data_IF_804233552589
#
_entry.id   IF_804233552589
#
_cell.length_a   1.000
_cell.length_b   1.000
_cell.length_c   1.000
_cell.angle_alpha   90.00
_cell.angle_beta   90.00
_cell.angle_gamma   90.00
#
_symmetry.space_group_name_H-M   'P 1'
#
loop_
_entity.id
_entity.type
_entity.pdbx_description
1 polymer ?
#
# COMPACT_ATOMS: atom_id res chain seq x y z
N UNK A 1 58.79 18.50 -45.16
CA UNK A 1 58.46 19.87 -45.29
C UNK A 1 56.71 19.90 -45.81
N UNK A 2 56.13 21.01 -44.80
CA UNK A 2 54.90 21.77 -45.48
C UNK A 2 53.81 20.87 -45.84
N UNK A 3 52.56 21.12 -44.83
CA UNK A 3 51.61 21.81 -44.65
C UNK A 3 51.12 23.33 -45.79
N UNK A 4 50.16 23.64 -46.26
CA UNK A 4 48.93 23.66 -45.29
C UNK A 4 47.47 24.21 -46.22
N UNK A 5 46.56 24.01 -46.05
CA UNK A 5 45.20 25.41 -46.34
C UNK A 5 44.82 24.98 -47.78
N UNK A 6 43.19 25.19 -48.21
CA UNK A 6 42.22 25.78 -47.64
C UNK A 6 40.85 25.45 -48.54
N UNK A 7 39.57 25.57 -47.66
CA UNK A 7 38.30 26.58 -48.39
C UNK A 7 37.51 26.32 -48.93
N UNK A 8 36.53 26.09 -48.92
CA UNK A 8 35.14 26.62 -49.29
C UNK A 8 34.29 26.15 -51.00
N UNK A 9 33.35 25.27 -50.99
CA UNK A 9 31.90 26.10 -51.24
C UNK A 9 30.62 25.34 -51.16
N UNK A 10 29.81 25.89 -50.43
CA UNK A 10 28.59 26.73 -50.67
C UNK A 10 27.37 25.75 -51.24
N UNK A 11 26.37 25.42 -49.82
CA UNK A 11 24.85 25.13 -50.37
C UNK A 11 24.21 25.91 -49.54
N UNK A 12 23.04 26.63 -50.19
CA UNK A 12 22.31 27.92 -49.24
C UNK A 12 21.17 27.46 -48.48
N UNK A 13 20.79 27.60 -47.82
CA UNK A 13 20.18 27.61 -46.30
C UNK A 13 18.38 28.67 -46.88
N UNK A 14 17.52 27.76 -47.26
CA UNK A 14 16.09 27.97 -46.85
C UNK A 14 15.30 27.94 -45.61
N UNK A 15 14.73 28.91 -44.97
CA UNK A 15 14.27 29.60 -43.82
C UNK A 15 12.73 29.01 -44.18
N UNK A 16 12.63 28.29 -42.60
CA UNK A 16 11.30 28.67 -41.98
C UNK A 16 10.90 29.30 -40.90
N UNK A 17 10.06 30.70 -40.85
CA UNK A 17 9.29 31.35 -39.98
C UNK A 17 9.23 31.18 -39.01
N UNK A 18 9.73 31.92 -37.59
CA UNK A 18 9.48 31.66 -36.06
C UNK A 18 7.77 32.32 -36.10
N UNK A 19 6.93 31.63 -34.98
CA UNK A 19 5.60 32.32 -34.51
C UNK A 19 5.94 32.27 -32.83
N UNK A 20 6.00 33.24 -32.17
CA UNK A 20 5.71 33.31 -30.88
C UNK A 20 4.72 33.39 -30.70
N UNK A 21 4.42 32.43 -29.32
CA UNK A 21 2.61 32.92 -28.82
C UNK A 21 3.18 33.07 -26.98
N UNK A 22 2.25 34.32 -27.23
CA UNK A 22 2.49 34.59 -25.66
C UNK A 22 1.42 34.56 -24.23
N UNK A 23 2.04 34.18 -23.30
CA UNK A 23 0.71 34.06 -22.20
C UNK A 23 -0.47 35.41 -22.05
N UNK A 24 -1.37 35.53 -22.11
CA UNK A 24 -2.15 36.27 -20.45
C UNK A 24 -3.45 35.75 -20.48
N UNK A 25 -3.85 35.50 -19.18
CA UNK A 25 -5.04 35.18 -18.33
C UNK A 25 -6.38 35.85 -19.20
N UNK A 26 -8.24 35.58 -18.67
CA UNK A 26 -8.43 34.34 -17.84
C UNK A 26 -10.25 34.32 -18.53
N UNK A 27 -10.80 33.01 -18.18
CA UNK A 27 -11.85 33.14 -18.12
C UNK A 27 -12.73 32.63 -16.90
N UNK A 28 -13.19 33.89 -16.40
CA UNK A 28 -14.44 33.74 -15.66
C UNK A 28 -15.70 33.98 -16.78
N UNK A 29 -16.95 33.50 -16.42
CA UNK A 29 -18.01 33.49 -17.12
C UNK A 29 -19.02 32.06 -17.42
N UNK A 30 -19.43 31.43 -16.57
CA UNK A 30 -20.49 30.81 -17.24
C UNK A 30 -21.44 29.74 -16.48
N UNK A 31 -21.59 30.78 -15.36
CA UNK A 31 -22.34 30.44 -13.91
C UNK A 31 -24.03 31.46 -14.70
N UNK A 32 -25.20 30.89 -14.74
CA UNK A 32 -26.36 32.05 -15.21
C UNK A 32 -27.21 30.88 -15.95
N UNK A 33 -28.38 31.32 -15.66
CA UNK A 33 -29.48 30.08 -16.59
C UNK A 33 -29.41 28.48 -16.06
N UNK A 34 -29.40 28.39 -15.19
CA UNK A 34 -30.27 27.00 -14.53
C UNK A 34 -30.70 27.31 -13.31
N UNK A 35 -31.32 28.10 -12.54
CA UNK A 35 -32.11 28.39 -11.48
C UNK A 35 -33.33 29.17 -11.24
N UNK A 36 -34.33 28.43 -12.29
CA UNK A 36 -35.51 29.17 -11.92
C UNK A 36 -36.42 28.11 -13.06
N UNK A 37 -36.54 26.94 -12.42
CA UNK A 37 -37.68 26.21 -12.66
C UNK A 37 -38.04 25.51 -11.69
N UNK A 38 -37.95 25.01 -10.33
CA UNK A 38 -38.85 24.96 -9.35
C UNK A 38 -39.10 25.61 -8.08
N UNK A 39 -40.30 26.72 -8.48
CA UNK A 39 -41.11 27.06 -7.75
C UNK A 39 -42.42 27.09 -8.19
N UNK A 40 -43.20 26.39 -8.62
CA UNK A 40 -44.53 26.31 -8.90
C UNK A 40 -45.00 25.00 -8.90
N UNK A 41 -45.23 24.44 -7.19
CA UNK A 41 -46.17 23.35 -7.51
C UNK A 41 -46.20 23.14 -6.31
N UNK A 42 -47.68 23.91 -5.56
CA UNK A 42 -49.20 23.39 -5.23
C UNK A 42 -48.65 22.91 -3.56
N UNK A 43 -48.94 23.81 -2.55
CA UNK A 43 -49.79 23.82 -1.48
C UNK A 43 -51.03 23.53 -1.65
N UNK A 44 -51.80 22.67 -0.39
CA UNK A 44 -52.84 22.60 -0.14
C UNK A 44 -53.45 21.15 -0.33
N UNK A 45 -54.04 20.55 0.97
CA UNK A 45 -54.82 20.54 1.87
C UNK A 45 -54.93 19.23 2.80
N UNK A 46 -55.65 19.41 4.40
CA UNK A 46 -55.82 18.67 5.22
C UNK A 46 -57.02 19.37 5.88
N UNK A 47 -57.86 18.98 6.83
CA UNK A 47 -57.94 17.36 6.92
C UNK A 47 -60.06 17.40 7.39
N UNK A 48 -60.68 16.45 7.96
CA UNK A 48 -60.83 16.51 9.35
C UNK A 48 -61.03 14.68 9.81
N UNK A 49 -61.17 14.82 11.36
CA UNK A 49 -61.51 13.74 12.28
C UNK A 49 -62.96 12.49 12.25
N UNK A 50 -62.39 11.31 12.76
CA UNK A 50 -63.59 10.78 13.12
C UNK A 50 -63.74 9.36 12.85
N UNK A 51 -62.75 7.95 13.82
CA UNK A 51 -63.68 6.79 14.15
C UNK A 51 -63.18 5.58 14.93
N UNK A 52 -63.09 5.48 16.17
CA UNK A 52 -62.71 4.82 17.11
C UNK A 52 -62.83 3.03 16.02
N UNK A 53 -62.22 1.87 16.28
CA UNK A 53 -62.43 0.89 16.24
C UNK A 53 -60.97 0.01 16.92
N UNK A 54 -61.53 -1.43 17.45
CA UNK A 54 -61.03 -1.86 18.72
C UNK A 54 -59.67 -2.96 18.17
N UNK A 55 -58.93 -2.97 19.23
CA UNK A 55 -57.57 -4.07 19.55
C UNK A 55 -57.48 -5.34 18.43
N UNK A 56 -56.35 -5.07 17.85
CA UNK A 56 -56.01 -6.64 17.14
C UNK A 56 -54.52 -6.76 17.52
N UNK A 57 -53.99 -7.86 18.15
CA UNK A 57 -52.70 -8.54 18.60
C UNK A 57 -51.24 -7.71 17.81
N UNK A 58 -50.87 -6.66 17.87
CA UNK A 58 -49.44 -6.54 16.95
C UNK A 58 -48.57 -7.69 17.32
N UNK A 59 -47.73 -8.49 16.46
CA UNK A 59 -46.69 -9.30 16.95
C UNK A 59 -45.37 -8.24 16.73
N UNK A 60 -44.65 -8.64 18.54
CA UNK A 60 -43.65 -7.77 18.37
C UNK A 60 -42.27 -8.18 17.41
N UNK A 61 -42.40 -7.34 16.45
CA UNK A 61 -40.90 -7.53 15.89
C UNK A 61 -39.58 -7.42 16.92
N UNK A 62 -38.82 -8.21 16.68
CA UNK A 62 -37.73 -8.13 17.11
C UNK A 62 -36.57 -6.91 17.20
N UNK A 63 -36.18 -5.98 17.11
CA UNK A 63 -35.54 -5.43 16.87
C UNK A 63 -34.40 -5.69 15.74
N UNK A 64 -33.78 -5.28 14.90
CA UNK A 64 -32.82 -6.10 13.87
C UNK A 64 -31.35 -5.89 14.81
N UNK A 65 -30.99 -7.28 14.82
CA UNK A 65 -29.99 -7.70 15.40
C UNK A 65 -28.60 -6.88 14.17
N UNK A 66 -28.28 -5.80 15.07
CA UNK A 66 -27.28 -5.23 14.29
C UNK A 66 -26.05 -6.10 14.33
N UNK A 67 -25.56 -6.70 12.91
CA UNK A 67 -24.32 -8.07 13.05
C UNK A 67 -23.08 -7.06 13.49
N UNK A 68 -22.65 -7.69 15.10
CA UNK A 68 -21.74 -7.11 16.11
C UNK A 68 -20.30 -6.71 15.00
N UNK A 69 -19.48 -6.36 15.53
CA UNK A 69 -17.87 -6.71 15.09
C UNK A 69 -17.77 -7.99 14.39
N UNK A 70 -17.52 -8.37 13.30
CA UNK A 70 -17.42 -9.76 13.18
C UNK A 70 -15.59 -10.07 13.45
N UNK A 71 -15.52 -10.74 14.63
CA UNK A 71 -14.23 -10.66 15.09
C UNK A 71 -13.88 -12.06 14.25
N UNK A 72 -12.07 -11.50 13.90
CA UNK A 72 -11.51 -12.23 13.45
C UNK A 72 -11.35 -13.66 14.59
N UNK A 73 -11.22 -15.43 13.51
CA UNK A 73 -11.41 -16.43 14.01
C UNK A 73 -9.85 -16.58 14.50
N UNK A 74 -9.03 -16.04 14.54
CA UNK A 74 -7.64 -15.56 14.69
C UNK A 74 -7.83 -15.28 16.38
N UNK A 75 -8.43 -14.58 16.65
CA UNK A 75 -8.52 -13.41 18.01
C UNK A 75 -9.49 -12.99 18.58
N UNK A 76 -9.60 -14.60 19.23
CA UNK A 76 -10.68 -14.58 20.52
C UNK A 76 -10.27 -15.18 21.53
N UNK A 77 -9.40 -14.22 22.34
CA UNK A 77 -9.16 -13.69 23.95
C UNK A 77 -9.58 -12.91 24.00
N UNK A 78 -10.23 -12.90 25.09
CA UNK A 78 -10.49 -11.37 26.03
C UNK A 78 -9.42 -11.19 27.01
N UNK A 79 -7.99 -11.73 26.70
CA UNK A 79 -7.03 -11.19 27.58
C UNK A 79 -5.97 -11.85 26.59
N UNK A 80 -4.80 -10.05 26.26
CA UNK A 80 -3.87 -10.12 26.16
C UNK A 80 -3.91 -9.33 24.50
N UNK A 81 -3.88 -8.10 23.78
CA UNK A 81 -3.06 -7.80 22.57
C UNK A 81 -2.30 -8.61 22.57
N UNK A 82 -2.08 -9.49 21.29
CA UNK A 82 -1.10 -10.09 20.88
C UNK A 82 0.62 -8.80 21.14
N UNK A 83 1.24 -9.07 22.10
CA UNK A 83 2.65 -8.45 22.50
C UNK A 83 2.71 -7.64 21.36
N UNK A 84 2.93 -6.28 20.83
CA UNK A 84 3.11 -5.41 19.81
C UNK A 84 4.68 -5.32 19.88
N UNK A 85 5.50 -5.89 18.60
CA UNK A 85 6.63 -6.06 18.20
C UNK A 85 7.72 -5.32 18.57
N UNK A 86 8.13 -5.20 19.85
CA UNK A 86 9.50 -4.05 20.01
C UNK A 86 10.66 -3.67 18.86
N UNK A 87 11.56 -3.12 19.68
CA UNK A 87 12.05 -2.65 18.51
C UNK A 87 13.57 -3.37 18.49
N UNK A 88 13.87 -4.14 19.37
CA UNK A 88 14.68 -5.44 19.25
C UNK A 88 13.89 -6.30 18.23
N UNK A 89 13.03 -6.65 17.81
CA UNK A 89 12.59 -6.95 16.24
C UNK A 89 13.22 -6.56 14.62
N UNK A 90 13.11 -5.65 15.16
CA UNK A 90 13.49 -4.57 14.07
C UNK A 90 15.08 -4.20 13.56
N UNK A 91 15.95 -4.18 14.72
CA UNK A 91 17.38 -4.58 14.80
C UNK A 91 17.85 -5.23 14.14
N UNK A 92 17.37 -5.84 13.29
CA UNK A 92 18.40 -7.30 11.94
C UNK A 92 18.21 -6.61 10.41
N UNK A 93 19.45 -7.03 10.08
CA UNK A 93 19.64 -7.05 8.82
C UNK A 93 18.41 -7.55 7.98
N UNK A 94 18.23 -6.38 6.14
CA UNK A 94 17.35 -6.22 5.57
C UNK A 94 16.46 -7.59 5.19
N UNK A 95 17.62 -8.60 4.74
CA UNK A 95 17.55 -10.05 4.60
C UNK A 95 16.33 -10.75 5.77
N UNK A 96 17.24 -11.08 6.74
CA UNK A 96 16.71 -11.80 8.03
C UNK A 96 14.97 -11.04 8.43
N UNK A 97 15.26 -9.44 8.33
CA UNK A 97 13.89 -8.94 8.87
C UNK A 97 12.52 -9.19 7.90
N UNK A 98 12.97 -9.06 6.77
CA UNK A 98 11.76 -9.18 5.52
C UNK A 98 11.20 -10.99 5.79
N UNK A 99 11.97 -11.85 5.96
CA UNK A 99 11.38 -13.04 6.88
C UNK A 99 10.89 -13.34 7.57
N UNK A 100 11.50 -12.14 8.95
CA UNK A 100 10.91 -12.42 10.24
C UNK A 100 9.34 -11.58 9.97
N UNK A 101 9.25 -10.63 9.46
CA UNK A 101 8.05 -10.15 8.88
C UNK A 101 6.99 -10.81 8.44
N UNK A 102 7.07 -11.71 8.09
CA UNK A 102 5.73 -12.89 7.20
C UNK A 102 5.66 -13.57 8.72
N UNK A 103 4.07 -13.73 8.39
CA UNK A 103 3.44 -14.25 9.46
C UNK A 103 2.87 -13.25 10.55
N UNK A 104 3.77 -12.08 10.59
CA UNK A 104 3.35 -10.92 11.50
C UNK A 104 2.01 -10.12 10.78
N UNK A 105 1.34 -9.66 12.24
CA UNK A 105 0.18 -8.91 11.52
C UNK A 105 0.15 -7.50 12.19
N UNK A 106 0.17 -6.63 10.70
CA UNK A 106 -0.23 -4.94 10.85
C UNK A 106 -1.28 -4.76 10.84
N UNK A 107 -1.30 -3.90 12.16
CA UNK A 107 -2.24 -3.18 12.46
C UNK A 107 -2.54 -1.69 12.52
N UNK A 108 -3.52 -1.29 12.16
CA UNK A 108 -3.61 0.28 12.12
C UNK A 108 -5.05 0.46 12.80
N UNK A 109 -4.63 1.31 13.70
CA UNK A 109 -6.00 2.18 14.38
C UNK A 109 -6.49 3.44 14.07
N UNK A 110 -7.93 3.73 13.49
CA UNK A 110 -8.18 4.68 12.80
C UNK A 110 -8.74 5.61 14.14
N UNK A 111 -8.92 7.04 13.52
CA UNK A 111 -9.05 8.17 14.36
C UNK A 111 -11.10 7.31 15.08
N UNK A 112 -11.58 7.08 14.80
CA UNK A 112 -12.64 6.50 15.11
C UNK A 112 -12.85 5.26 16.32
N UNK A 113 -11.72 4.91 16.45
CA UNK A 113 -11.33 3.34 16.92
C UNK A 113 -11.84 1.94 16.41
N UNK A 114 -11.48 1.98 15.05
CA UNK A 114 -12.00 1.05 14.25
C UNK A 114 -9.96 0.58 14.09
N UNK A 115 -10.26 -0.79 14.13
CA UNK A 115 -8.70 -1.45 13.80
C UNK A 115 -8.64 -2.36 12.62
N UNK A 116 -7.87 -2.32 11.66
CA UNK A 116 -7.64 -2.89 10.71
C UNK A 116 -6.93 -3.78 10.93
N UNK A 117 -6.55 -4.76 10.37
CA UNK A 117 -5.47 -6.42 10.41
C UNK A 117 -5.28 -6.89 9.14
N UNK A 118 -3.61 -6.95 9.13
CA UNK A 118 -3.84 -7.51 7.84
C UNK A 118 -2.35 -8.02 8.27
N UNK A 119 -2.36 -9.67 7.91
CA UNK A 119 -1.01 -10.87 8.03
C UNK A 119 -0.07 -10.44 6.86
N UNK A 120 0.89 -10.50 7.12
CA UNK A 120 2.28 -10.11 5.56
C UNK A 120 2.48 -11.33 5.42
N UNK A 121 2.52 -11.22 4.04
CA UNK A 121 2.75 -12.62 3.38
C UNK A 121 3.33 -12.66 2.15
N UNK A 122 4.07 -11.02 1.80
CA UNK A 122 4.97 -11.13 1.17
C UNK A 122 5.79 -9.53 1.24
N UNK A 123 6.84 -9.48 1.33
CA UNK A 123 8.00 -8.33 1.51
C UNK A 123 9.28 -8.50 0.65
N UNK A 124 9.68 -7.13 0.28
CA UNK A 124 11.08 -6.87 -0.11
C UNK A 124 12.28 -6.43 0.98
N UNK A 125 13.63 -7.24 0.84
CA UNK A 125 14.85 -6.36 1.12
C UNK A 125 15.41 -5.41 0.03
N UNK A 126 15.74 -4.33 0.32
CA UNK A 126 16.80 -3.11 -0.14
C UNK A 126 17.63 -3.49 0.77
N UNK A 127 19.27 -3.73 -0.16
CA UNK A 127 20.42 -3.85 0.94
C UNK A 127 21.08 -2.54 1.28
N UNK A 128 20.65 -1.77 0.70
CA UNK A 128 20.96 -0.31 1.34
C UNK A 128 22.29 0.43 0.30
N UNK A 129 23.62 0.69 0.21
CA UNK A 129 24.34 1.66 -0.66
C UNK A 129 25.03 0.50 -1.58
N UNK A 130 24.81 -0.41 -1.47
CA UNK A 130 25.23 -1.71 -3.36
C UNK A 130 24.24 -2.03 -3.96
N UNK A 131 22.64 -1.93 -2.86
CA UNK A 131 21.33 -2.45 -3.93
C UNK A 131 21.50 -1.44 -4.66
N UNK A 132 21.55 -1.72 -6.19
CA UNK A 132 20.91 -1.14 -7.69
C UNK A 132 19.77 -0.75 -7.68
N UNK A 133 18.80 -1.42 -7.11
CA UNK A 133 17.44 -1.34 -6.99
C UNK A 133 16.82 -0.20 -5.75
N UNK A 134 17.83 0.03 -5.18
CA UNK A 134 17.11 0.84 -4.07
C UNK A 134 17.85 1.86 -3.91
N UNK A 135 16.67 2.81 -3.21
CA UNK A 135 16.82 4.36 -3.23
C UNK A 135 18.00 5.01 -2.59
N UNK A 136 18.80 4.35 -1.67
CA UNK A 136 19.74 4.11 -1.24
C UNK A 136 21.46 3.85 -2.27
N UNK A 137 20.68 3.70 -3.15
CA UNK A 137 22.17 3.17 -3.39
C UNK A 137 23.08 4.10 -4.46
N UNK A 138 24.45 3.56 -3.62
CA UNK A 138 25.73 4.57 -3.83
C UNK A 138 25.86 5.21 -2.58
N UNK A 139 25.09 4.79 -1.49
CA UNK A 139 24.82 5.51 -0.05
C UNK A 139 24.46 7.14 -0.70
N UNK A 140 23.07 7.04 -1.75
CA UNK A 140 22.79 8.36 -1.28
C UNK A 140 21.39 8.47 -0.42
N UNK A 141 21.75 9.41 0.19
CA UNK A 141 20.77 10.01 1.27
C UNK A 141 20.14 11.22 0.60
N UNK A 142 18.64 11.69 0.46
CA UNK A 142 18.19 12.76 0.51
C UNK A 142 16.82 13.03 1.38
N UNK A 143 16.24 14.28 1.26
CA UNK A 143 15.25 14.40 2.17
C UNK A 143 14.12 13.67 1.75
N UNK A 144 13.58 12.75 0.53
CA UNK A 144 12.87 12.11 0.74
C UNK A 144 12.77 10.37 1.12
N UNK A 145 14.18 9.63 1.48
CA UNK A 145 14.16 8.45 2.02
C UNK A 145 14.77 8.58 3.23
N UNK A 146 14.72 10.10 3.83
CA UNK A 146 15.75 9.98 5.78
C UNK A 146 14.94 8.62 6.14
N UNK A 147 13.81 7.91 6.32
CA UNK A 147 13.65 6.94 7.03
C UNK A 147 14.74 5.78 6.33
N UNK A 148 14.94 5.59 5.25
CA UNK A 148 16.05 4.16 5.14
C UNK A 148 16.94 4.33 5.74
N UNK A 149 17.88 5.84 7.03
CA UNK A 149 18.59 6.04 7.11
C UNK A 149 18.17 6.39 8.76
N UNK A 150 17.52 6.08 9.39
CA UNK A 150 16.95 6.19 10.62
C UNK A 150 16.74 5.14 11.69
N UNK A 151 16.76 4.85 12.67
CA UNK A 151 17.06 3.61 13.45
C UNK A 151 16.35 3.05 12.96
N UNK A 152 16.40 1.32 12.90
CA UNK A 152 15.39 0.11 12.48
C UNK A 152 14.41 0.47 13.30
N UNK A 153 12.90 -0.18 12.73
CA UNK A 153 11.71 0.39 12.93
C UNK A 153 11.01 1.52 12.52
N UNK A 154 11.92 2.61 12.02
CA UNK A 154 11.33 3.99 10.93
C UNK A 154 10.60 3.41 9.97
N UNK A 155 9.35 3.80 9.79
CA UNK A 155 8.94 3.41 8.75
C UNK A 155 9.48 4.92 7.28
N UNK A 156 9.79 4.02 6.32
CA UNK A 156 9.79 4.78 5.08
C UNK A 156 8.73 4.98 3.77
N UNK A 157 7.41 5.66 3.93
CA UNK A 157 6.19 5.92 3.11
C UNK A 157 6.76 7.08 1.82
N UNK A 158 6.63 6.71 0.42
CA UNK A 158 6.64 7.60 -0.34
C UNK A 158 5.92 7.17 -1.35
N UNK A 159 6.15 8.45 -2.04
CA UNK A 159 4.91 8.00 -3.19
C UNK A 159 5.52 8.04 -4.61
N UNK A 160 5.13 6.89 -5.03
CA UNK A 160 5.32 6.54 -6.40
C UNK A 160 3.95 6.98 -7.55
N UNK A 161 4.85 7.33 -9.15
CA UNK A 161 3.71 7.28 -10.00
C UNK A 161 2.92 8.48 -9.70
N UNK A 162 3.26 9.47 -8.59
CA UNK A 162 2.56 10.73 -8.51
C UNK A 162 1.04 10.25 -7.53
N UNK A 163 0.33 9.02 -7.39
CA UNK A 163 -0.49 8.86 -7.01
C UNK A 163 -0.62 7.64 -5.79
N UNK A 164 0.17 7.04 -5.65
CA UNK A 164 0.45 5.62 -4.70
C UNK A 164 1.72 5.84 -3.80
N UNK A 165 0.80 5.38 -2.75
CA UNK A 165 2.21 4.95 -1.61
C UNK A 165 2.78 3.58 -1.68
N UNK A 166 4.21 3.61 -0.98
CA UNK A 166 5.11 2.13 -0.79
C UNK A 166 5.07 2.49 0.42
N UNK A 167 4.71 1.63 1.51
CA UNK A 167 5.51 1.07 2.68
C UNK A 167 6.97 0.35 3.02
N UNK A 168 7.53 1.06 3.50
CA UNK A 168 8.91 0.52 3.74
C UNK A 168 9.12 0.39 5.39
N UNK A 169 9.62 -0.40 6.30
CA UNK A 169 10.45 -0.32 7.44
C UNK A 169 12.25 -0.32 7.34
N UNK A 170 12.50 0.72 8.05
CA UNK A 170 14.26 0.48 8.16
C UNK A 170 14.50 -0.35 8.88
N UNK A 171 15.61 -1.74 8.20
CA UNK A 171 16.12 -2.48 9.22
C UNK A 171 17.65 -1.66 10.08
N UNK A 172 18.12 -2.71 9.88
CA UNK A 172 19.79 -2.57 10.61
C UNK A 172 20.68 -2.40 8.81
N UNK A 173 21.44 -1.47 9.45
CA UNK A 173 22.44 -0.80 8.02
C UNK A 173 22.02 0.31 7.66
N UNK A 174 22.84 1.50 7.21
CA UNK A 174 22.28 2.61 6.53
C UNK A 174 21.95 2.58 5.03
N UNK A 175 20.58 2.74 4.92
CA UNK A 175 19.93 3.02 3.64
C UNK A 175 19.11 1.48 3.22
N UNK A 176 18.81 0.60 4.18
CA UNK A 176 18.29 -0.72 4.11
C UNK A 176 17.10 -0.72 4.58
N UNK A 177 16.36 -1.19 3.74
CA UNK A 177 14.95 -1.66 4.46
C UNK A 177 14.07 -2.97 3.76
N UNK A 178 13.21 -2.52 4.66
CA UNK A 178 11.99 -4.10 3.76
C UNK A 178 10.49 -3.44 3.31
N UNK A 179 10.58 -3.42 1.88
CA UNK A 179 8.67 -3.02 1.52
C UNK A 179 8.10 -4.17 1.78
N UNK A 180 6.88 -3.53 2.37
CA UNK A 180 5.58 -4.71 2.59
C UNK A 180 4.86 -4.19 1.52
N UNK A 181 4.45 -5.84 0.76
CA UNK A 181 4.33 -6.04 -0.74
C UNK A 181 2.55 -6.52 -0.48
N UNK A 182 2.52 -7.27 0.45
CA UNK A 182 0.84 -8.09 0.46
C UNK A 182 0.66 -8.25 1.85
N UNK A 183 -1.00 -8.46 2.01
CA UNK A 183 -1.38 -8.54 3.03
C UNK A 183 -2.52 -9.68 3.22
N UNK A 184 -2.70 -10.52 3.51
CA UNK A 184 -3.94 -11.40 3.66
C UNK A 184 -4.76 -10.32 5.29
N UNK A 185 -5.76 -10.30 4.78
CA UNK A 185 -6.89 -8.80 5.40
C UNK A 185 -7.42 -10.64 6.25
N UNK A 186 -7.64 -9.50 7.70
CA UNK A 186 -7.82 -10.35 9.07
C UNK A 186 -9.16 -9.66 9.90
N UNK A 187 -9.05 -8.63 9.79
CA UNK A 187 -10.15 -7.63 10.57
C UNK A 187 -10.08 -6.17 9.44
N UNK A 188 -11.37 -5.64 10.09
CA UNK A 188 -12.09 -4.02 9.01
C UNK A 188 -12.09 -4.07 7.27
N UNK A 189 -12.35 -5.27 6.91
CA UNK A 189 -12.80 -5.92 5.37
C UNK A 189 -13.39 -4.62 5.04
N UNK A 190 -14.35 -4.31 5.62
CA UNK A 190 -15.51 -3.66 4.66
C UNK A 190 -15.08 -2.36 4.73
N UNK A 191 -14.40 -1.62 5.77
CA UNK A 191 -13.48 -0.62 6.02
C UNK A 191 -12.81 -0.12 4.44
N UNK A 192 -11.44 -1.69 4.57
CA UNK A 192 -10.72 -1.60 3.26
C UNK A 192 -11.27 -1.48 2.42
N UNK A 193 -12.51 -2.19 2.07
CA UNK A 193 -13.29 -1.57 0.68
C UNK A 193 -13.37 -0.77 0.02
N UNK A 194 -13.87 0.11 1.08
CA UNK A 194 -14.69 1.48 1.52
C UNK A 194 -13.59 2.13 1.19
N UNK A 195 -12.28 2.11 1.67
CA UNK A 195 -11.04 2.62 1.48
C UNK A 195 -10.55 2.85 0.07
N UNK A 196 -10.43 1.97 -0.40
CA UNK A 196 -10.08 1.14 -2.10
C UNK A 196 -11.11 1.70 -3.01
N UNK A 197 -12.29 1.65 -2.37
CA UNK A 197 -13.27 2.40 -3.18
C UNK A 197 -13.38 4.12 -3.50
N UNK A 198 -12.56 4.64 -2.76
CA UNK A 198 -13.05 6.07 -2.70
C UNK A 198 -11.52 6.66 -3.36
N UNK A 199 -10.53 5.90 -3.91
CA UNK A 199 -9.34 6.07 -4.97
C UNK A 199 -9.55 5.50 -5.80
N UNK A 200 -10.64 4.85 -6.42
CA UNK A 200 -10.97 4.33 -7.42
C UNK A 200 -12.24 5.37 -8.40
N UNK A 201 -11.13 5.88 -9.00
CA UNK A 201 -12.21 7.34 -9.76
C UNK A 201 -13.01 6.28 -10.82
N UNK A 202 -14.43 6.91 -10.82
CA UNK A 202 -15.39 6.01 -11.73
C UNK A 202 -16.97 5.17 -11.16
N UNK A 203 -17.74 6.15 -11.33
CA UNK A 203 -19.50 5.46 -10.99
C UNK A 203 -19.94 4.14 -11.08
N UNK A 204 -18.81 3.09 -11.80
CA UNK A 204 -19.18 1.67 -12.06
C UNK A 204 -18.61 0.61 -11.82
N UNK A 205 -17.47 0.99 -10.83
CA UNK A 205 -16.44 0.05 -9.78
C UNK A 205 -16.61 -0.90 -9.42
N UNK A 206 -17.03 -2.25 -10.27
CA UNK A 206 -17.45 -3.45 -9.66
C UNK A 206 -16.92 -3.45 -7.93
N UNK A 207 -17.77 -4.46 -7.62
CA UNK A 207 -17.33 -4.66 -6.25
C UNK A 207 -15.47 -5.52 -5.75
N UNK A 208 -14.81 -4.79 -5.06
CA UNK A 208 -13.60 -5.38 -4.60
C UNK A 208 -13.77 -6.77 -4.41
N UNK A 209 -13.12 -7.69 -4.99
CA UNK A 209 -13.10 -9.22 -3.89
C UNK A 209 -12.08 -8.72 -3.13
N UNK A 210 -11.75 -9.49 -2.01
CA UNK A 210 -10.78 -10.03 -0.75
C UNK A 210 -9.74 -9.57 -0.65
N UNK A 211 -9.33 -10.70 -1.69
CA UNK A 211 -8.03 -10.63 -2.70
C UNK A 211 -7.67 -9.07 -3.03
N UNK A 212 -8.18 -8.52 -3.88
CA UNK A 212 -7.84 -6.84 -4.29
C UNK A 212 -7.75 -5.64 -3.53
N UNK A 213 -7.87 -6.31 -2.27
CA UNK A 213 -7.99 -5.24 -0.99
C UNK A 213 -6.48 -4.74 -1.28
N UNK A 214 -5.83 -5.69 -0.65
CA UNK A 214 -4.11 -5.81 -0.10
C UNK A 214 -3.33 -6.54 -0.92
N UNK A 215 -3.58 -7.25 -1.76
CA UNK A 215 -2.05 -7.96 -3.03
C UNK A 215 -1.91 -6.86 -3.99
N UNK A 216 -0.97 -6.01 -3.27
CA UNK A 216 0.38 -5.17 -3.68
C UNK A 216 0.41 -3.84 -3.25
N UNK A 217 1.58 -3.39 -2.63
CA UNK A 217 2.01 -2.74 -2.12
C UNK A 217 1.20 -1.09 -2.08
N UNK A 218 1.01 -0.75 -3.15
CA UNK A 218 0.15 0.54 -3.09
C UNK A 218 -1.34 0.22 -2.57
N UNK A 219 -2.18 -1.04 -2.87
CA UNK A 219 -2.98 -1.53 -2.74
C UNK A 219 -3.35 -1.75 -1.03
N UNK A 220 -2.24 -2.05 -0.48
CA UNK A 220 -2.01 -2.41 1.21
C UNK A 220 -2.12 -1.05 1.72
N UNK A 221 -1.43 -0.16 1.33
CA UNK A 221 -1.38 1.58 1.94
C UNK A 221 -2.73 2.03 1.94
N UNK A 222 -3.80 1.76 0.93
CA UNK A 222 -4.88 2.34 0.38
C UNK A 222 -6.26 2.00 1.51
N UNK A 223 -5.78 0.33 1.61
CA UNK A 223 -6.69 -0.44 2.25
C UNK A 223 -6.54 -0.23 3.95
N UNK A 224 -5.40 0.25 4.24
CA UNK A 224 -4.94 0.86 5.84
C UNK A 224 -5.06 2.33 5.72
N UNK A 225 -5.30 2.79 5.13
CA UNK A 225 -5.55 4.46 5.22
C UNK A 225 -3.89 4.96 5.17
N UNK A 226 -2.79 4.58 4.97
CA UNK A 226 -1.38 4.82 4.87
C UNK A 226 -1.08 6.04 4.13
N UNK A 227 -0.62 7.02 4.03
CA UNK A 227 -0.15 8.27 3.72
C UNK A 227 1.58 8.54 4.23
N UNK A 228 1.58 9.79 3.09
CA UNK A 228 2.74 10.39 3.29
C UNK A 228 3.10 11.14 4.61
N UNK A 229 1.83 11.05 5.76
CA UNK A 229 1.95 11.41 7.30
C UNK A 229 2.76 10.25 8.34
N UNK A 230 2.76 9.28 7.84
CA UNK A 230 2.64 8.30 8.54
C UNK A 230 4.67 7.79 8.28
N UNK A 231 5.23 8.79 6.98
CA UNK A 231 6.85 8.08 6.88
C UNK A 231 7.43 8.99 8.05
N UNK A 232 8.80 8.47 8.05
CA UNK A 232 9.37 8.87 9.45
C UNK A 232 8.89 8.25 10.67
N UNK A 233 7.92 8.25 10.87
CA UNK A 233 7.34 7.42 12.26
C UNK A 233 7.76 6.34 12.49
N UNK A 234 7.50 6.00 13.87
CA UNK A 234 8.51 4.68 14.59
C UNK A 234 7.27 3.51 14.88
N UNK A 235 7.42 2.29 14.04
CA UNK A 235 6.69 1.04 14.15
C UNK A 235 6.60 0.73 15.68
N UNK A 236 7.87 0.75 16.13
CA UNK A 236 7.61 0.04 17.47
C UNK A 236 6.70 0.89 18.39
N UNK A 237 6.78 2.39 18.65
CA UNK A 237 5.59 2.88 19.44
C UNK A 237 5.08 3.73 18.79
N UNK A 238 4.17 4.07 17.60
CA UNK A 238 3.19 5.07 17.09
C UNK A 238 1.90 4.06 17.62
N UNK A 239 0.91 4.66 18.06
CA UNK A 239 0.02 4.66 18.15
C UNK A 239 -1.29 4.23 17.39
N UNK A 240 -0.47 4.73 16.14
CA UNK A 240 -1.93 4.17 14.83
C UNK A 240 -1.41 3.46 13.68
N UNK A 241 -0.21 2.99 14.36
CA UNK A 241 0.23 1.52 13.42
C UNK A 241 0.92 1.02 14.14
N UNK A 242 1.53 -0.01 14.48
CA UNK A 242 1.94 -1.31 15.12
C UNK A 242 1.89 -2.36 14.47
N UNK A 243 2.75 -3.13 14.72
CA UNK A 243 3.12 -4.85 14.16
C UNK A 243 3.11 -5.89 15.46
N UNK A 244 1.74 -6.37 15.29
CA UNK A 244 2.00 -7.62 16.49
C UNK A 244 2.54 -8.84 15.71
N UNK A 245 2.81 -10.13 16.94
CA UNK A 245 3.08 -10.96 16.60
C UNK A 245 1.96 -11.83 16.27
N UNK A 246 2.22 -12.80 14.85
CA UNK A 246 1.39 -13.71 14.61
C UNK A 246 1.08 -14.76 14.97
N UNK A 247 -0.41 -15.67 15.08
CA UNK A 247 0.00 -16.76 15.86
C UNK A 247 0.53 -17.66 15.67
N UNK A 248 1.52 -18.27 17.03
CA UNK A 248 1.90 -19.63 16.68
C UNK A 248 1.22 -20.77 16.26
N UNK A 249 1.46 -21.00 14.80
CA UNK A 249 0.83 -22.17 14.22
C UNK A 249 1.55 -23.34 14.24
N UNK A 250 1.47 -24.24 13.81
CA UNK A 250 1.96 -25.61 13.52
C UNK A 250 3.42 -25.36 12.93
N UNK A 251 4.26 -25.09 12.58
CA UNK A 251 5.22 -24.75 11.79
C UNK A 251 5.58 -23.64 11.14
N UNK A 252 6.88 -23.03 10.74
CA UNK A 252 7.26 -21.81 10.20
C UNK A 252 6.67 -22.44 9.03
N UNK A 253 5.60 -21.35 8.20
CA UNK A 253 5.32 -20.91 6.99
C UNK A 253 6.69 -21.33 5.69
N UNK A 254 6.49 -22.03 5.06
CA UNK A 254 7.48 -22.19 4.04
C UNK A 254 7.46 -21.13 3.07
N UNK A 255 8.63 -20.74 3.00
CA UNK A 255 8.87 -19.30 2.66
C UNK A 255 9.52 -19.31 0.93
N UNK A 256 8.95 -18.72 0.29
CA UNK A 256 9.87 -18.99 -1.42
C UNK A 256 10.66 -17.66 -1.33
N UNK A 257 11.62 -17.97 -1.90
CA UNK A 257 12.80 -16.45 -1.77
C UNK A 257 12.50 -16.36 -3.49
N UNK A 258 12.77 -15.25 -4.18
CA UNK A 258 12.13 -14.78 -5.49
C UNK A 258 12.81 -13.38 -6.21
N UNK A 259 12.86 -13.09 -7.23
CA UNK A 259 13.28 -11.97 -7.56
C UNK A 259 12.35 -10.70 -7.58
N UNK A 260 12.73 -9.83 -7.07
CA UNK A 260 11.68 -8.94 -6.80
C UNK A 260 11.11 -8.14 -7.88
N UNK A 261 9.64 -7.13 -7.82
CA UNK A 261 8.79 -6.83 -8.74
C UNK A 261 9.05 -5.28 -9.06
N UNK A 262 9.24 -5.21 -9.82
CA UNK A 262 9.44 -4.14 -10.86
C UNK A 262 10.69 -3.24 -10.48
N UNK A 263 11.55 -3.85 -10.65
CA UNK A 263 12.83 -3.31 -10.89
C UNK A 263 13.76 -3.80 -12.11
N UNK A 264 13.24 -3.84 -13.16
CA UNK A 264 13.67 -4.33 -14.03
C UNK A 264 14.99 -3.74 -14.73
N UNK A 265 15.36 -2.41 -14.27
CA UNK A 265 16.19 -1.58 -14.39
C UNK A 265 17.56 -1.43 -13.39
N UNK A 266 17.63 -2.54 -12.58
CA UNK A 266 18.93 -2.51 -11.83
C UNK A 266 19.75 -3.52 -12.06
N UNK A 267 19.53 -4.23 -13.24
CA UNK A 267 21.05 -5.15 -13.69
C UNK A 267 21.03 -6.33 -12.97
N UNK A 268 22.19 -6.86 -12.81
CA UNK A 268 22.34 -7.81 -11.50
C UNK A 268 21.32 -7.84 -10.29
N UNK A 269 20.84 -6.87 -9.93
CA UNK A 269 20.21 -6.77 -9.20
C UNK A 269 18.62 -6.98 -9.25
N UNK A 270 17.90 -6.74 -10.32
CA UNK A 270 16.84 -7.42 -10.62
C UNK A 270 16.76 -8.69 -10.25
N UNK A 271 17.70 -10.07 -10.64
CA UNK A 271 17.60 -11.23 -10.66
C UNK A 271 18.17 -12.00 -8.95
N UNK A 272 18.60 -10.98 -7.99
CA UNK A 272 18.76 -11.67 -6.84
C UNK A 272 17.59 -11.63 -6.02
N UNK A 273 17.27 -13.03 -5.15
CA UNK A 273 16.02 -13.41 -4.81
C UNK A 273 16.03 -12.89 -3.40
N UNK A 274 15.82 -11.53 -3.42
CA UNK A 274 15.60 -10.34 -2.19
C UNK A 274 14.31 -10.16 -2.00
N UNK A 275 12.83 -11.18 -2.46
CA UNK A 275 11.70 -10.76 -2.61
C UNK A 275 11.46 -12.08 -1.32
N UNK A 276 10.40 -11.88 -0.52
CA UNK A 276 9.81 -13.27 0.09
C UNK A 276 8.50 -13.36 0.36
N UNK A 277 7.63 -14.81 0.19
CA UNK A 277 6.59 -14.83 0.20
C UNK A 277 6.21 -16.04 1.06
N UNK A 278 5.10 -16.21 1.71
CA UNK A 278 4.40 -17.97 1.92
C UNK A 278 3.90 -18.57 0.55
N UNK A 279 4.78 -19.31 0.29
CA UNK A 279 3.91 -19.92 -0.17
C UNK A 279 2.96 -20.45 -0.25
N UNK A 280 1.74 -20.93 -1.38
CA UNK A 280 0.53 -21.62 -1.38
C UNK A 280 -0.08 -20.13 -0.75
N UNK A 281 -0.16 -19.03 -0.65
CA UNK A 281 -0.48 -17.95 -0.02
C UNK A 281 -1.70 -17.23 -1.40
N UNK A 282 -2.98 -17.41 -1.28
CA UNK A 282 -3.75 -16.90 -2.28
C UNK A 282 -3.44 -15.46 -2.21
N UNK A 283 -3.31 -14.32 -0.69
CA UNK A 283 -3.31 -13.19 -0.45
C UNK A 283 -2.05 -12.53 -1.69
N UNK A 284 -0.82 -12.96 -1.55
CA UNK A 284 0.27 -12.74 -2.53
C UNK A 284 0.11 -11.60 -3.57
N UNK A 285 1.05 -10.91 -4.24
CA UNK A 285 0.54 -10.14 -4.97
C UNK A 285 1.25 -10.96 -6.40
N UNK A 286 2.61 -11.04 -6.86
CA UNK A 286 2.89 -11.86 -7.77
C UNK A 286 3.55 -13.12 -7.60
N UNK A 287 3.29 -14.23 -8.12
CA UNK A 287 3.43 -15.67 -7.80
C UNK A 287 4.79 -15.84 -8.72
N UNK A 288 5.60 -16.07 -8.38
CA UNK A 288 7.29 -17.25 -8.97
C UNK A 288 7.12 -18.67 -8.71
N UNK A 289 6.63 -18.95 -10.24
CA UNK A 289 6.22 -20.81 -10.03
C UNK A 289 7.53 -21.19 -10.38
N UNK A 290 8.62 -20.48 -10.86
CA UNK A 290 10.04 -20.95 -10.92
C UNK A 290 10.54 -21.10 -9.83
N UNK A 291 10.68 -20.09 -8.96
CA UNK A 291 11.32 -20.14 -7.40
C UNK A 291 10.50 -20.80 -6.84
N UNK A 292 8.98 -21.60 -7.26
CA UNK A 292 8.21 -22.28 -5.72
C UNK A 292 8.63 -23.80 -6.39
N UNK A 293 8.80 -24.17 -7.78
CA UNK A 293 9.84 -25.20 -7.78
C UNK A 293 11.02 -25.72 -7.10
N UNK A 294 11.96 -24.83 -7.13
CA UNK A 294 13.47 -24.51 -6.90
C UNK A 294 12.89 -24.62 -4.96
N UNK A 295 11.95 -24.12 -4.61
CA UNK A 295 11.92 -23.87 -3.05
C UNK A 295 11.64 -25.85 -2.63
N UNK A 296 10.63 -26.08 -3.52
CA UNK A 296 10.62 -27.68 -3.30
C UNK A 296 11.38 -28.80 -3.58
N UNK A 297 12.67 -28.48 -4.57
CA UNK A 297 13.58 -29.36 -4.70
C UNK A 297 14.77 -29.21 -3.92
N UNK A 298 14.71 -28.83 -2.47
CA UNK A 298 15.88 -28.35 -1.91
C UNK A 298 16.82 -28.20 -2.11
N UNK A 299 17.04 -26.92 -3.65
CA UNK A 299 18.01 -26.58 -4.00
C UNK A 299 18.25 -24.95 -3.04
N UNK A 300 19.01 -25.35 -2.21
CA UNK A 300 19.48 -23.90 -1.91
C UNK A 300 20.45 -23.36 -3.06
N UNK A 301 19.91 -22.05 -3.34
CA UNK A 301 20.77 -21.61 -4.20
C UNK A 301 21.88 -21.38 -3.89
N UNK A 302 23.31 -21.22 -4.62
CA UNK A 302 24.57 -21.52 -4.21
C UNK A 302 25.14 -19.93 -3.74
N UNK A 303 24.15 -18.85 -3.51
CA UNK A 303 24.60 -18.08 -2.98
C UNK A 303 23.58 -17.73 -1.00
N UNK A 304 23.39 -18.53 -0.40
CA UNK A 304 23.35 -18.43 0.90
C UNK A 304 24.45 -17.35 2.11
N UNK A 305 25.65 -16.61 0.86
CA UNK A 305 26.29 -15.89 2.05
C UNK A 305 25.96 -14.06 1.66
N UNK A 306 24.41 -14.13 2.37
CA UNK A 306 24.55 -12.63 2.84
C UNK A 306 24.12 -12.18 4.12
#
# INVERSE_FOLDING_TARGET
MLTPLSILRRGVVGAPRQRQASWNQPLSRRMGQKKQRLLTAKRHQAPPDGAQISSSKEPRMAPPMTPGPQRSIYFSSLKGHPARLGSEFFDQPAVPLARAFLGQVLVRHLGDGTELRGRIVETEAYLGPEDQAAHSRGGRQTPRNRGMFMRPGTLYVYLIYGMYFCMNVSSRGDGACVLLRALEPLGGLEVMRQLRHTVRKGAASRALKDRELCSGPSKLCQALAIDKSFDQRDLATDEAVWLERGPSGSGEPAVVAAARVGIGHAGEWAQKPLRFYIQGSPWVSVVDRAAERDAQAGHRPAHEEF
#
